data_IF_406983191952
#
_entry.id   IF_406983191952
#
_cell.length_a   1.000
_cell.length_b   1.000
_cell.length_c   1.000
_cell.angle_alpha   90.00
_cell.angle_beta   90.00
_cell.angle_gamma   90.00
#
_symmetry.space_group_name_H-M   'P 1'
#
loop_
_entity.id
_entity.type
_entity.pdbx_description
1 polymer ?
#
# COMPACT_ATOMS: atom_id res chain seq x y z
N UNK A 1 -26.26 6.09 0.56
CA UNK A 1 -25.35 6.42 -0.37
C UNK A 1 -26.35 5.76 -1.68
N UNK A 2 -26.44 6.90 -2.57
CA UNK A 2 -27.91 6.30 -4.09
C UNK A 2 -26.74 5.93 -4.67
N UNK A 3 -26.74 5.01 -5.17
CA UNK A 3 -26.19 3.89 -6.26
C UNK A 3 -25.70 4.61 -7.67
N UNK A 4 -26.74 5.65 -8.02
CA UNK A 4 -27.06 6.38 -9.43
C UNK A 4 -25.89 7.46 -9.17
N UNK A 5 -26.12 7.98 -8.15
CA UNK A 5 -25.08 9.04 -7.98
C UNK A 5 -23.29 8.61 -8.24
N UNK A 6 -23.38 7.76 -7.94
CA UNK A 6 -21.60 6.55 -7.88
C UNK A 6 -21.70 6.58 -9.05
N UNK A 7 -22.28 5.62 -9.58
CA UNK A 7 -22.05 5.79 -10.85
C UNK A 7 -22.04 6.58 -12.21
N UNK A 8 -23.37 7.59 -11.62
CA UNK A 8 -21.96 9.11 -12.67
C UNK A 8 -20.98 9.80 -12.42
N UNK A 9 -20.38 9.00 -11.23
CA UNK A 9 -19.58 9.76 -10.60
C UNK A 9 -17.97 9.04 -11.13
N UNK A 10 -18.42 7.74 -11.94
CA UNK A 10 -17.15 6.89 -12.46
C UNK A 10 -17.11 5.47 -11.40
N UNK A 11 -18.11 4.86 -10.40
CA UNK A 11 -18.14 4.19 -10.07
C UNK A 11 -18.36 2.88 -11.16
N UNK A 12 -17.45 2.04 -11.73
CA UNK A 12 -17.73 1.03 -12.66
C UNK A 12 -18.02 -0.35 -12.16
N UNK A 13 -18.16 -0.75 -11.29
CA UNK A 13 -18.01 -1.89 -10.47
C UNK A 13 -19.42 -2.06 -9.38
N UNK A 14 -20.53 -2.83 -10.01
CA UNK A 14 -21.42 -3.78 -9.11
C UNK A 14 -21.25 -4.15 -8.04
N UNK A 15 -20.24 -4.74 -7.86
CA UNK A 15 -19.61 -5.38 -6.27
C UNK A 15 -19.41 -4.22 -5.65
N UNK A 16 -18.28 -3.22 -5.80
CA UNK A 16 -18.09 -2.37 -4.67
C UNK A 16 -19.30 -1.23 -4.07
N UNK A 17 -20.44 -1.09 -5.24
CA UNK A 17 -21.94 -0.27 -5.03
C UNK A 17 -22.46 -1.47 -4.05
N UNK A 18 -22.33 -2.65 -4.13
CA UNK A 18 -23.51 -3.78 -3.03
C UNK A 18 -22.39 -3.97 -2.11
N UNK A 19 -21.07 -4.20 -1.53
CA UNK A 19 -20.44 -3.64 -0.59
C UNK A 19 -20.70 -2.51 0.47
N UNK A 20 -21.06 -1.10 -0.22
CA UNK A 20 -21.51 -0.63 0.46
C UNK A 20 -22.65 -0.27 0.84
N UNK A 21 -23.98 -1.32 1.10
CA UNK A 21 -24.95 -1.24 1.67
C UNK A 21 -24.73 -2.32 2.99
N UNK A 22 -23.39 -2.93 3.01
CA UNK A 22 -23.56 -4.12 3.94
C UNK A 22 -23.54 -3.05 5.50
N UNK A 23 -24.11 -4.01 6.56
CA UNK A 23 -24.21 -2.79 7.78
C UNK A 23 -22.86 -3.31 8.66
N UNK A 24 -22.83 -2.34 9.69
CA UNK A 24 -21.53 -2.78 10.23
C UNK A 24 -21.53 -4.06 11.04
N UNK A 25 -22.22 -4.86 11.50
CA UNK A 25 -22.46 -6.11 12.12
C UNK A 25 -21.89 -7.41 11.28
N UNK A 26 -22.09 -7.33 10.02
CA UNK A 26 -22.14 -8.32 8.94
C UNK A 26 -20.77 -7.65 8.05
N UNK A 27 -20.02 -6.64 7.97
CA UNK A 27 -19.07 -6.20 7.86
C UNK A 27 -17.89 -6.73 8.51
N UNK A 28 -18.19 -6.51 9.77
CA UNK A 28 -17.17 -7.10 11.20
C UNK A 28 -16.90 -8.83 10.94
N UNK A 29 -18.80 -9.58 10.26
CA UNK A 29 -18.34 -11.19 10.74
C UNK A 29 -17.71 -11.01 9.12
N UNK A 30 -17.64 -10.77 8.01
CA UNK A 30 -16.99 -10.94 6.89
C UNK A 30 -15.43 -10.67 6.95
N UNK A 31 -14.68 -9.81 7.65
CA UNK A 31 -13.29 -8.95 7.93
C UNK A 31 -12.89 -10.13 8.87
N UNK A 32 -13.48 -10.83 9.69
CA UNK A 32 -13.35 -11.82 10.05
C UNK A 32 -13.65 -13.31 9.68
N UNK A 33 -13.95 -13.86 9.07
CA UNK A 33 -14.24 -14.73 7.58
C UNK A 33 -13.08 -14.59 6.90
N UNK A 34 -12.70 -13.78 6.27
CA UNK A 34 -11.69 -13.49 4.80
C UNK A 34 -10.74 -14.19 5.26
N UNK A 35 -10.35 -14.74 4.21
CA UNK A 35 -9.04 -15.85 4.08
C UNK A 35 -8.23 -14.87 3.33
N UNK A 36 -8.24 -13.86 2.68
CA UNK A 36 -7.42 -13.08 1.96
C UNK A 36 -6.38 -12.33 2.93
N UNK A 37 -5.21 -12.29 2.60
CA UNK A 37 -3.97 -12.28 3.06
C UNK A 37 -4.02 -10.25 2.90
N UNK A 38 -4.16 -10.13 4.44
CA UNK A 38 -3.94 -8.67 4.32
C UNK A 38 -2.61 -7.96 3.97
N UNK A 39 -2.43 -7.27 3.11
CA UNK A 39 -1.47 -6.45 2.54
C UNK A 39 -1.56 -4.78 2.65
N UNK A 40 -0.62 -4.20 2.78
CA UNK A 40 -0.80 -2.57 2.56
C UNK A 40 -0.94 -1.99 1.30
N UNK A 41 -2.02 -1.27 1.35
CA UNK A 41 -2.92 -0.69 0.21
C UNK A 41 -2.78 0.89 0.61
N UNK A 42 -2.09 2.09 -0.32
CA UNK A 42 -1.67 2.93 0.01
C UNK A 42 -2.67 3.97 -0.02
N UNK A 43 -3.84 3.52 -1.21
CA UNK A 43 -5.12 4.12 -0.61
C UNK A 43 -6.32 4.12 0.68
N UNK A 44 -5.79 3.01 1.19
CA UNK A 44 -7.03 2.65 2.72
C UNK A 44 -5.84 1.75 3.22
N UNK A 45 -4.74 2.38 4.27
CA UNK A 45 -4.38 2.02 5.21
C UNK A 45 -3.93 3.14 6.28
N UNK A 46 -3.80 2.77 7.36
CA UNK A 46 -3.28 2.86 8.34
C UNK A 46 -2.56 2.34 9.34
N UNK A 47 -1.23 3.23 9.97
CA UNK A 47 -0.46 2.47 11.08
C UNK A 47 0.04 3.77 11.88
N UNK A 48 1.39 3.15 13.02
CA UNK A 48 1.45 4.55 13.20
C UNK A 48 3.05 4.76 12.64
N UNK A 49 2.91 6.34 13.33
CA UNK A 49 3.62 6.93 12.10
C UNK A 49 5.30 6.08 12.68
N UNK A 50 5.96 6.23 13.96
CA UNK A 50 7.10 5.35 14.61
C UNK A 50 7.71 4.00 13.61
N UNK A 51 6.36 3.28 12.84
CA UNK A 51 6.53 2.01 12.18
C UNK A 51 7.24 2.31 11.07
N UNK A 52 6.32 3.12 10.14
CA UNK A 52 7.01 3.93 9.03
C UNK A 52 8.37 4.26 9.14
N UNK A 53 8.82 5.37 10.11
CA UNK A 53 10.20 6.31 9.97
C UNK A 53 10.96 4.99 10.98
N UNK A 54 10.61 3.46 11.57
CA UNK A 54 11.39 2.47 11.99
C UNK A 54 11.33 1.97 10.58
N UNK A 55 11.15 1.78 9.54
CA UNK A 55 12.11 0.94 8.50
C UNK A 55 12.30 2.01 7.48
N UNK A 56 12.64 3.23 8.06
CA UNK A 56 12.71 4.96 6.52
C UNK A 56 11.95 4.63 5.65
N UNK A 57 10.86 4.51 5.63
CA UNK A 57 9.63 5.32 4.62
C UNK A 57 9.34 4.36 3.75
N UNK A 58 9.48 5.18 2.41
CA UNK A 58 8.94 4.59 0.92
C UNK A 58 10.63 4.25 0.48
N UNK A 59 10.60 3.50 -0.31
CA UNK A 59 11.95 3.19 -1.17
C UNK A 59 11.91 4.26 -2.39
N UNK A 60 12.46 5.42 -2.04
CA UNK A 60 12.36 6.04 -3.59
C UNK A 60 13.00 5.92 -4.82
N UNK A 61 13.06 4.86 -4.90
CA UNK A 61 13.66 4.62 -6.48
C UNK A 61 12.60 3.75 -6.76
N UNK A 62 11.52 3.49 -6.27
CA UNK A 62 10.14 3.35 -7.00
C UNK A 62 9.51 4.26 -7.56
N UNK A 63 8.51 3.54 -8.64
CA UNK A 63 8.06 4.86 -9.14
C UNK A 63 6.92 4.46 -9.24
N UNK A 64 5.67 4.48 -9.58
CA UNK A 64 4.13 4.06 -9.76
C UNK A 64 4.25 2.76 -9.52
N UNK A 65 3.52 2.00 -8.95
CA UNK A 65 3.40 0.54 -8.88
C UNK A 65 4.21 -0.10 -7.74
N UNK A 66 2.98 -0.76 -6.82
CA UNK A 66 3.21 -1.53 -5.65
C UNK A 66 4.45 -0.84 -4.84
N UNK A 67 4.78 0.17 -4.58
CA UNK A 67 5.45 1.20 -3.88
C UNK A 67 4.87 1.27 -2.28
N UNK A 68 3.54 0.88 -2.00
CA UNK A 68 2.87 0.45 -0.97
C UNK A 68 3.00 -0.91 -0.67
N UNK A 69 2.77 -1.66 -1.28
CA UNK A 69 2.97 -3.26 -0.66
C UNK A 69 4.56 -3.35 -0.75
N UNK A 70 5.83 -2.70 -0.96
CA UNK A 70 7.25 -2.85 -0.54
C UNK A 70 7.35 -2.91 0.57
N UNK A 71 6.85 -1.20 0.85
CA UNK A 71 6.77 -0.99 2.36
C UNK A 71 5.88 -1.86 3.09
N UNK A 72 4.76 -2.39 2.89
CA UNK A 72 4.22 -3.71 3.49
C UNK A 72 5.02 -4.29 3.28
N UNK A 73 5.61 -5.15 2.89
CA UNK A 73 6.95 -6.23 3.11
C UNK A 73 7.66 -5.91 4.09
N UNK A 74 8.66 -5.19 4.19
CA UNK A 74 9.16 -4.22 4.84
C UNK A 74 8.31 -4.57 6.55
N UNK A 75 7.63 -3.80 6.82
CA UNK A 75 6.58 -3.77 8.11
C UNK A 75 6.71 -4.97 8.59
N UNK A 76 6.17 -6.09 7.52
CA UNK A 76 6.04 -7.40 8.07
C UNK A 76 7.41 -8.08 8.14
N UNK A 77 8.44 -7.57 7.46
CA UNK A 77 9.59 -8.18 8.06
C UNK A 77 10.15 -8.12 9.23
N UNK A 78 9.76 -6.72 9.94
CA UNK A 78 9.88 -5.93 11.02
C UNK A 78 8.89 -6.82 12.43
N UNK A 79 8.07 -7.57 11.91
CA UNK A 79 7.45 -8.32 12.46
C UNK A 79 5.70 -7.38 12.90
N UNK A 80 5.59 -6.72 12.01
CA UNK A 80 4.47 -6.07 12.79
C UNK A 80 3.39 -6.87 11.93
N UNK A 81 1.92 -6.85 12.48
CA UNK A 81 0.81 -8.18 11.75
C UNK A 81 0.56 -6.66 10.86
N UNK A 82 -0.64 -7.12 10.65
CA UNK A 82 -2.23 -6.21 9.77
C UNK A 82 -3.12 -6.78 10.22
N UNK A 83 -3.95 -6.13 10.12
CA UNK A 83 -5.57 -5.84 10.36
C UNK A 83 -5.99 -5.86 9.29
N UNK A 84 -7.12 -6.87 9.22
CA UNK A 84 -8.14 -6.68 7.71
C UNK A 84 -9.30 -5.69 8.10
N UNK A 85 -9.42 -4.88 7.51
CA UNK A 85 -10.89 -4.01 7.57
C UNK A 85 -11.31 -3.71 6.31
N UNK A 86 -11.26 -4.78 5.84
CA UNK A 86 -12.05 -4.75 3.95
C UNK A 86 -12.97 -4.22 3.81
N UNK A 87 -13.99 -4.84 4.82
CA UNK A 87 -15.33 -4.65 4.80
C UNK A 87 -15.93 -3.57 5.64
N UNK A 88 -15.29 -2.95 6.62
CA UNK A 88 -15.50 -1.65 7.54
C UNK A 88 -15.37 -0.24 7.19
N UNK A 89 -13.74 -0.51 6.32
CA UNK A 89 -13.02 0.78 5.42
C UNK A 89 -13.16 0.25 4.15
N UNK A 90 -14.58 0.97 3.56
CA UNK A 90 -14.72 0.47 2.02
C UNK A 90 -14.12 2.12 1.37
N UNK A 91 -13.37 2.22 0.55
CA UNK A 91 -12.34 3.05 -0.59
C UNK A 91 -13.18 2.75 -2.14
N UNK A 92 -13.84 3.56 -2.03
CA UNK A 92 -14.15 3.44 -3.58
C UNK A 92 -13.27 4.01 -4.87
N UNK A 93 -12.55 3.56 -5.81
CA UNK A 93 -11.72 3.92 -6.70
C UNK A 93 -12.26 4.20 -7.87
N UNK A 94 -12.24 5.48 -8.02
CA UNK A 94 -13.14 6.30 -8.73
C UNK A 94 -12.04 6.41 -10.60
N UNK A 95 -12.56 5.96 -11.66
CA UNK A 95 -11.62 5.67 -12.50
C UNK A 95 -10.54 7.06 -12.87
N UNK A 96 -9.56 7.11 -13.57
CA UNK A 96 -9.06 7.66 -14.14
C UNK A 96 -7.52 7.35 -15.11
N UNK A 97 -7.12 7.95 -15.93
CA UNK A 97 -6.07 7.24 -16.70
C UNK A 97 -5.10 7.98 -16.18
N UNK A 98 -4.21 6.87 -16.27
CA UNK A 98 -3.01 6.65 -15.66
C UNK A 98 -1.27 6.72 -16.65
N UNK A 99 -1.76 7.70 -17.37
CA UNK A 99 -0.28 7.72 -18.36
C UNK A 99 1.00 7.96 -17.57
N UNK A 100 1.52 7.70 -16.17
CA UNK A 100 2.69 7.80 -15.51
C UNK A 100 2.99 6.60 -15.15
N UNK A 101 1.63 5.15 -15.84
CA UNK A 101 2.13 3.53 -15.50
C UNK A 101 3.53 3.23 -17.12
N UNK A 102 4.90 3.29 -16.67
CA UNK A 102 5.67 2.41 -17.77
C UNK A 102 5.83 0.74 -17.33
N UNK A 103 6.48 0.21 -18.26
CA UNK A 103 6.33 -1.06 -17.98
C UNK A 103 8.09 -1.14 -17.30
N UNK A 104 8.51 -0.62 -18.08
CA UNK A 104 10.29 -0.28 -16.77
C UNK A 104 9.95 -0.12 -15.80
N UNK A 105 9.02 0.77 -15.13
CA UNK A 105 8.68 1.19 -13.61
C UNK A 105 8.18 -0.19 -13.03
N UNK A 106 7.34 -0.97 -13.59
CA UNK A 106 6.68 -1.83 -13.15
C UNK A 106 8.00 -3.28 -12.94
N UNK A 107 8.68 -3.40 -14.09
CA UNK A 107 9.58 -4.23 -14.05
C UNK A 107 10.33 -4.25 -12.37
N UNK A 108 11.09 -2.96 -12.43
CA UNK A 108 11.96 -2.00 -11.66
C UNK A 108 11.53 -2.24 -10.48
N UNK A 109 10.39 -2.01 -10.20
CA UNK A 109 9.45 -2.16 -8.68
C UNK A 109 9.52 -3.31 -8.53
N UNK A 110 9.08 -4.25 -9.13
CA UNK A 110 8.69 -5.89 -9.10
C UNK A 110 9.84 -6.68 -8.70
N UNK A 111 11.15 -6.07 -9.05
CA UNK A 111 12.45 -6.79 -8.75
C UNK A 111 13.13 -6.17 -7.18
N UNK A 112 12.71 -4.77 -6.68
CA UNK A 112 12.99 -4.25 -5.85
C UNK A 112 12.05 -5.08 -4.99
N UNK A 113 11.10 -5.75 -4.76
CA UNK A 113 9.61 -6.27 -4.39
C UNK A 113 10.44 -7.75 -3.69
N UNK A 114 11.09 -8.34 -4.76
CA UNK A 114 11.20 -9.91 -5.14
C UNK A 114 12.66 -9.70 -4.14
N UNK A 115 13.41 -8.57 -4.26
CA UNK A 115 15.00 -8.34 -3.14
C UNK A 115 14.51 -8.08 -1.79
N UNK A 116 13.09 -7.50 -1.70
CA UNK A 116 13.14 -6.95 -0.16
C UNK A 116 12.24 -8.39 0.37
N UNK A 117 11.87 -9.32 -0.12
CA UNK A 117 10.70 -10.50 0.12
C UNK A 117 11.85 -11.47 0.27
N UNK A 118 12.83 -11.71 -0.40
CA UNK A 118 14.00 -13.25 -0.32
C UNK A 118 14.88 -12.50 0.59
N UNK A 119 15.01 -11.27 1.09
CA UNK A 119 16.41 -11.04 2.00
C UNK A 119 15.95 -10.74 3.34
N UNK A 120 14.81 -10.45 3.48
CA UNK A 120 13.55 -10.45 5.03
C UNK A 120 14.26 -8.89 5.46
N UNK A 121 14.22 -7.92 4.35
CA UNK A 121 14.82 -6.67 4.76
C UNK A 121 13.80 -5.88 5.34
N UNK A 122 14.09 -5.53 6.33
CA UNK A 122 12.71 -4.74 7.40
C UNK A 122 13.63 -3.05 6.77
N UNK A 123 14.74 -2.31 6.48
CA UNK A 123 15.06 -1.09 6.12
C UNK A 123 15.52 -1.32 4.32
N UNK A 124 15.04 0.35 4.12
CA UNK A 124 15.92 0.53 3.14
C UNK A 124 16.94 1.83 2.61
N UNK A 125 18.17 1.69 2.06
CA UNK A 125 19.08 2.98 2.26
C UNK A 125 18.34 4.50 1.27
N UNK A 126 17.30 3.89 0.87
CA UNK A 126 16.48 4.82 -0.45
C UNK A 126 15.02 5.40 0.70
N UNK A 127 15.64 6.00 1.69
CA UNK A 127 14.02 6.37 2.46
C UNK A 127 14.20 7.54 2.63
N UNK A 128 13.77 8.01 4.05
CA UNK A 128 13.79 9.28 4.83
C UNK A 128 15.08 9.81 5.11
N UNK A 129 15.63 8.90 5.83
CA UNK A 129 16.92 8.79 6.58
C UNK A 129 18.15 8.44 5.00
N UNK A 130 19.04 9.72 4.45
CA UNK A 130 20.18 9.02 3.40
C UNK A 130 20.61 7.96 4.21
N UNK A 131 21.45 6.98 3.11
CA UNK A 131 22.72 5.79 3.36
C UNK A 131 23.89 6.94 4.31
N UNK A 132 25.15 6.11 4.83
CA UNK A 132 25.70 6.13 5.64
C UNK A 132 26.61 7.02 4.29
N UNK A 133 26.39 6.50 3.11
CA UNK A 133 27.42 6.85 2.12
C UNK A 133 27.05 7.72 1.37
N UNK A 134 25.75 8.22 1.42
CA UNK A 134 25.17 9.58 0.92
C UNK A 134 25.02 10.93 1.80
N UNK A 135 24.93 10.69 3.15
CA UNK A 135 25.58 11.58 4.19
C UNK A 135 26.86 11.85 4.57
N UNK A 136 27.87 11.42 3.89
CA UNK A 136 29.14 11.71 3.88
C UNK A 136 29.10 12.75 2.60
N UNK A 137 28.50 12.49 1.67
CA UNK A 137 28.98 13.12 0.21
C UNK A 137 28.09 14.32 0.04
N UNK A 138 27.04 14.63 1.35
CA UNK A 138 26.01 15.84 1.71
C UNK A 138 27.36 16.41 2.85
N UNK A 139 27.87 16.28 3.52
CA UNK A 139 28.83 16.78 4.36
C UNK A 139 30.21 17.44 3.78
N UNK A 140 30.26 16.26 2.35
CA UNK A 140 31.78 17.01 1.52
C UNK A 140 31.62 17.85 0.88
N UNK A 141 29.75 18.55 0.25
CA UNK A 141 29.48 19.24 -0.37
C UNK A 141 29.25 20.82 -0.10
#
# INVERSE_FOLDING_TARGET
MDPRWLWRRGLRSPRDVWKSLWGKWTATLLDHLTTTRATLNGCNASMAREAVVGVNGFDERMQYGALDRELGERLQNSGLKYKQVRHRAICLHLWHERPYMTAEGWQRNAEIRRTTRQSGSVWTSYGIQPSPSQQDALRSA
#
